data_IF_924068008066
#
_entry.id   IF_924068008066
#
_cell.length_a   1.000
_cell.length_b   1.000
_cell.length_c   1.000
_cell.angle_alpha   90.00
_cell.angle_beta   90.00
_cell.angle_gamma   90.00
#
_symmetry.space_group_name_H-M   'P 1'
#
loop_
_entity.id
_entity.type
_entity.pdbx_description
1 polymer ?
#
# COMPACT_ATOMS: atom_id res chain seq x y z
N UNK A 1 -0.14 -9.50 -38.60
CA UNK A 1 0.66 -10.22 -37.57
C UNK A 1 0.96 -9.10 -36.21
N UNK A 2 0.52 -9.12 -35.19
CA UNK A 2 0.68 -8.26 -34.07
C UNK A 2 1.69 -8.71 -33.43
N UNK A 3 2.66 -7.73 -33.44
CA UNK A 3 3.98 -8.17 -32.63
C UNK A 3 3.63 -8.03 -30.82
N UNK A 4 2.99 -8.42 -30.40
CA UNK A 4 2.64 -8.72 -29.03
C UNK A 4 4.13 -8.65 -28.22
N UNK A 5 4.75 -8.01 -27.83
CA UNK A 5 5.66 -8.02 -27.03
C UNK A 5 5.54 -8.29 -25.66
N UNK A 6 5.24 -9.13 -25.14
CA UNK A 6 5.35 -10.02 -23.55
C UNK A 6 6.18 -9.38 -22.85
N UNK A 7 6.40 -8.32 -22.54
CA UNK A 7 7.33 -7.64 -21.16
C UNK A 7 7.04 -8.87 -20.30
N UNK A 8 7.87 -9.12 -19.46
CA UNK A 8 8.00 -10.13 -17.84
C UNK A 8 7.97 -8.92 -16.94
N UNK A 9 6.64 -8.67 -16.92
CA UNK A 9 6.32 -8.27 -15.52
C UNK A 9 6.14 -9.24 -14.40
N UNK A 10 7.00 -8.85 -13.51
CA UNK A 10 6.75 -9.70 -11.54
C UNK A 10 5.34 -9.62 -11.55
N UNK A 11 4.76 -10.84 -10.57
CA UNK A 11 3.68 -10.77 -9.94
C UNK A 11 3.53 -9.68 -8.81
N UNK A 12 4.46 -8.94 -8.58
CA UNK A 12 4.08 -8.23 -7.51
C UNK A 12 4.08 -6.98 -8.30
N UNK A 13 4.75 -6.49 -9.19
CA UNK A 13 4.77 -5.40 -10.54
C UNK A 13 2.62 -5.67 -10.91
N UNK A 14 2.91 -6.48 -11.33
CA UNK A 14 1.17 -6.94 -11.80
C UNK A 14 0.17 -6.55 -10.84
N UNK A 15 0.35 -6.75 -9.42
CA UNK A 15 -0.45 -6.06 -8.37
C UNK A 15 -0.35 -4.94 -8.35
N UNK A 16 0.82 -3.88 -8.13
CA UNK A 16 0.64 -2.64 -8.43
C UNK A 16 0.24 -1.99 -9.26
N UNK A 17 0.82 -2.39 -10.48
CA UNK A 17 -0.22 -2.05 -11.73
C UNK A 17 -1.69 -1.89 -11.54
N UNK A 18 -2.60 -3.23 -10.80
CA UNK A 18 -3.77 -3.23 -10.43
C UNK A 18 -4.19 -2.23 -9.56
N UNK A 19 -3.60 -2.28 -8.20
CA UNK A 19 -3.24 -1.62 -7.37
C UNK A 19 -3.69 -0.29 -7.09
N UNK A 20 -2.68 0.36 -8.37
CA UNK A 20 -2.30 1.54 -8.35
C UNK A 20 -0.97 1.97 -7.18
N UNK A 21 -1.02 3.53 -7.39
CA UNK A 21 -0.05 3.76 -6.87
C UNK A 21 0.43 4.19 -5.38
N UNK A 22 -0.80 3.80 -4.77
CA UNK A 22 -1.19 3.83 -3.26
C UNK A 22 -1.01 2.63 -2.90
N UNK A 23 -0.35 1.73 -3.13
CA UNK A 23 -0.68 0.16 -2.52
C UNK A 23 0.90 0.15 -2.36
N UNK A 24 0.66 -1.05 -0.93
CA UNK A 24 1.74 -1.31 -0.28
C UNK A 24 1.48 -2.67 0.69
N UNK A 25 2.32 -3.84 -0.18
CA UNK A 25 1.68 -5.05 0.25
C UNK A 25 2.27 -5.44 1.37
N UNK A 26 1.70 -6.47 2.22
CA UNK A 26 2.59 -6.84 3.63
C UNK A 26 3.03 -8.42 3.28
N UNK A 27 4.14 -8.35 3.22
CA UNK A 27 4.87 -9.61 2.63
C UNK A 27 4.52 -11.01 2.82
N UNK A 28 4.18 -11.15 3.89
CA UNK A 28 3.77 -12.54 4.63
C UNK A 28 2.51 -12.91 4.72
N UNK A 29 1.64 -12.03 4.59
CA UNK A 29 -0.02 -12.40 4.24
C UNK A 29 -0.82 -11.28 3.11
N UNK A 30 -1.88 -11.90 2.74
CA UNK A 30 -2.63 -11.45 2.14
C UNK A 30 -3.68 -9.97 2.43
N UNK A 31 -2.77 -9.11 3.00
CA UNK A 31 -2.59 -8.00 3.69
C UNK A 31 -2.12 -6.60 2.64
N UNK A 32 -3.04 -5.36 2.59
CA UNK A 32 -1.93 -4.50 2.08
C UNK A 32 -2.61 -3.13 2.95
N UNK A 33 -1.31 -2.18 2.54
CA UNK A 33 -1.89 -0.69 3.18
C UNK A 33 -2.48 -0.03 1.45
N UNK A 34 -3.73 0.75 1.41
CA UNK A 34 -3.74 0.96 0.12
C UNK A 34 -3.51 3.15 1.02
N UNK A 35 -3.04 3.51 0.24
CA UNK A 35 -3.12 4.74 0.75
C UNK A 35 -4.14 5.93 -0.41
N UNK A 36 -4.80 6.39 0.17
CA UNK A 36 -5.86 6.85 -0.56
C UNK A 36 -5.98 8.41 -0.68
N UNK A 37 -5.90 9.42 0.34
CA UNK A 37 -5.85 10.44 0.11
C UNK A 37 -4.61 11.37 1.18
N UNK A 38 -4.60 12.85 0.76
CA UNK A 38 -3.97 13.33 1.85
C UNK A 38 -4.39 14.59 1.80
N UNK A 39 -4.81 15.42 2.95
CA UNK A 39 -5.05 16.83 3.04
C UNK A 39 -3.80 17.80 4.20
N UNK A 40 -3.39 18.53 3.42
CA UNK A 40 -2.34 19.63 4.70
C UNK A 40 -3.43 20.29 5.95
N UNK A 41 -3.44 20.50 6.40
CA UNK A 41 -3.83 20.77 8.13
C UNK A 41 -2.79 21.94 8.75
N UNK A 42 -3.41 22.38 9.64
CA UNK A 42 -2.48 23.67 10.14
C UNK A 42 -1.60 22.92 11.13
N UNK A 43 -1.33 21.42 11.61
CA UNK A 43 -0.67 21.04 12.12
C UNK A 43 -0.05 19.60 11.29
N UNK A 44 -0.19 19.37 10.61
CA UNK A 44 0.76 18.31 9.70
C UNK A 44 -0.09 18.08 8.20
N UNK A 45 0.51 17.17 7.45
CA UNK A 45 -0.01 16.38 6.52
C UNK A 45 -0.70 15.29 6.71
N UNK A 46 -1.89 15.48 6.69
CA UNK A 46 -3.57 14.07 7.44
C UNK A 46 -3.11 12.86 6.06
N UNK A 47 -2.92 11.79 6.73
CA UNK A 47 -3.00 11.24 5.22
C UNK A 47 -4.14 9.93 5.58
N UNK A 48 -5.17 8.86 4.54
CA UNK A 48 -6.51 8.31 4.96
C UNK A 48 -5.49 6.93 4.32
N UNK A 49 -5.42 5.83 5.34
CA UNK A 49 -4.80 5.01 4.73
C UNK A 49 -6.09 4.01 5.33
N UNK A 50 -6.12 2.92 4.49
CA UNK A 50 -7.19 1.91 4.13
C UNK A 50 -6.28 0.39 4.38
N UNK A 51 -6.59 -0.46 5.58
CA UNK A 51 -5.79 -1.74 5.64
C UNK A 51 -6.76 -2.89 5.05
N UNK A 52 -6.04 -3.31 3.87
CA UNK A 52 -6.90 -3.95 2.87
C UNK A 52 -6.67 -5.44 3.24
N UNK A 53 -7.79 -6.20 2.46
CA UNK A 53 -7.39 -7.93 2.47
C UNK A 53 -8.45 -8.43 1.52
N UNK A 54 -8.33 -9.67 1.16
CA UNK A 54 -8.87 -10.06 0.37
C UNK A 54 -10.46 -10.98 1.32
N UNK A 55 -11.48 -10.86 1.28
CA UNK A 55 -12.62 -12.14 1.63
C UNK A 55 -12.26 -13.23 1.14
N UNK A 56 -13.28 -14.34 1.36
CA UNK A 56 -13.73 -15.81 1.24
C UNK A 56 -13.82 -15.77 -0.24
N UNK A 57 -14.28 -14.68 -1.22
CA UNK A 57 -14.92 -14.64 -3.13
C UNK A 57 -13.55 -14.64 -3.38
N UNK A 58 -12.39 -13.95 -2.60
CA UNK A 58 -11.25 -13.56 -2.84
C UNK A 58 -11.36 -11.67 -4.04
N UNK A 59 -12.63 -11.05 -3.16
CA UNK A 59 -12.55 -9.55 -3.53
C UNK A 59 -12.04 -8.73 -2.46
N UNK A 60 -11.39 -7.93 -3.05
CA UNK A 60 -10.93 -6.50 -1.89
C UNK A 60 -11.86 -6.38 -0.74
N UNK A 61 -11.69 -5.93 0.54
CA UNK A 61 -12.03 -5.87 1.39
C UNK A 61 -11.61 -5.26 2.63
N UNK A 62 -12.04 -3.60 2.94
CA UNK A 62 -11.46 -2.95 3.88
C UNK A 62 -11.73 -3.79 5.53
N UNK A 63 -10.89 -3.55 5.95
CA UNK A 63 -10.33 -4.11 7.57
C UNK A 63 -11.00 -3.19 8.32
N UNK A 64 -10.46 -2.19 8.09
CA UNK A 64 -10.54 -0.56 8.82
C UNK A 64 -9.68 0.53 8.18
N UNK A 65 -9.88 1.97 8.43
CA UNK A 65 -9.38 2.86 7.95
C UNK A 65 -8.51 3.86 8.87
N UNK A 66 -7.43 4.44 8.43
CA UNK A 66 -6.52 4.75 9.85
C UNK A 66 -6.43 6.55 8.96
N UNK A 67 -5.99 7.45 9.83
CA UNK A 67 -5.94 8.62 9.73
C UNK A 67 -4.67 9.02 10.60
N UNK A 68 -3.59 8.94 10.23
CA UNK A 68 -2.24 9.49 10.32
C UNK A 68 -1.85 10.89 9.63
N UNK A 69 -0.73 11.18 10.54
CA UNK A 69 0.14 12.19 9.91
C UNK A 69 1.27 11.34 9.46
N UNK A 70 1.77 12.07 7.96
CA UNK A 70 2.74 12.00 7.39
C UNK A 70 3.91 11.86 7.68
N UNK A 71 4.56 13.06 9.01
CA UNK A 71 4.81 13.40 9.59
C UNK A 71 6.04 11.88 10.89
N UNK A 72 4.86 11.81 11.46
CA UNK A 72 4.39 10.25 12.51
C UNK A 72 4.63 9.08 11.83
N UNK A 73 4.21 8.80 10.49
CA UNK A 73 4.67 7.51 9.76
C UNK A 73 5.96 7.78 9.39
N UNK A 74 6.56 8.93 8.88
CA UNK A 74 8.41 8.89 8.69
C UNK A 74 8.63 8.70 10.08
N UNK A 75 8.87 9.56 11.05
CA UNK A 75 9.63 8.98 12.30
C UNK A 75 9.01 7.78 12.31
N UNK A 76 8.20 7.15 12.45
CA UNK A 76 8.22 5.84 12.61
C UNK A 76 9.18 4.84 12.25
N UNK A 77 8.90 5.05 10.74
CA UNK A 77 9.73 4.04 9.54
C UNK A 77 11.40 4.46 9.80
N UNK A 78 11.55 5.53 10.33
CA UNK A 78 12.81 5.78 10.57
C UNK A 78 13.79 5.56 11.69
N UNK A 79 12.72 5.52 12.40
CA UNK A 79 12.64 4.71 14.26
C UNK A 79 12.61 3.17 14.31
N UNK A 80 12.17 2.76 13.22
CA UNK A 80 12.08 1.24 13.02
C UNK A 80 13.33 0.16 13.06
N UNK A 81 13.85 -0.42 14.09
CA UNK A 81 14.80 -1.37 14.35
C UNK A 81 15.10 -1.71 13.04
N UNK A 82 16.32 -1.58 12.56
CA UNK A 82 16.67 -2.84 11.32
C UNK A 82 17.48 -3.91 11.69
N UNK A 83 16.65 -4.78 11.64
CA UNK A 83 17.57 -6.27 12.02
C UNK A 83 17.82 -6.67 10.39
N UNK A 84 19.15 -6.90 10.88
CA UNK A 84 21.00 -7.56 9.93
C UNK A 84 20.28 -8.66 9.64
N UNK A 85 19.75 -9.02 8.91
CA UNK A 85 19.58 -10.50 8.24
C UNK A 85 20.98 -11.16 7.40
#
# INVERSE_FOLDING_TARGET
MDNVIRFPITSEQRMKNLKGAGYVPCKVYNRWLQFERSAQMSDGEYIIINVMTLNSNGDDTKLCELVLTKEDLLRAINNAERLDV
#
